data_IF_773974325278
#
_entry.id   IF_773974325278
#
_cell.length_a   1.000
_cell.length_b   1.000
_cell.length_c   1.000
_cell.angle_alpha   90.00
_cell.angle_beta   90.00
_cell.angle_gamma   90.00
#
_symmetry.space_group_name_H-M   'P 1'
#
loop_
_entity.id
_entity.type
_entity.pdbx_description
1 polymer ?
#
# COMPACT_ATOMS: atom_id res chain seq x y z
N UNK A 1 -10.67 -3.78 11.24
CA UNK A 1 -10.47 -2.36 9.64
C UNK A 1 -10.91 -1.52 10.15
N UNK A 2 -10.56 0.40 9.77
CA UNK A 2 -11.27 0.86 10.88
C UNK A 2 -11.52 1.67 9.25
N UNK A 3 -11.92 2.77 9.13
CA UNK A 3 -12.20 4.07 8.47
C UNK A 3 -12.19 5.43 9.22
N UNK A 4 -11.24 6.32 9.34
CA UNK A 4 -10.97 7.26 10.32
C UNK A 4 -11.73 7.62 11.96
N UNK A 5 -11.33 5.95 12.43
CA UNK A 5 -10.89 5.75 13.69
C UNK A 5 -12.13 5.10 13.65
N UNK A 6 -13.59 5.12 13.19
CA UNK A 6 -14.91 4.27 12.87
C UNK A 6 -14.35 2.83 12.58
N UNK A 7 -15.01 1.60 13.03
CA UNK A 7 -14.44 0.12 12.93
C UNK A 7 -15.74 0.30 11.55
N UNK A 8 -14.75 -0.38 10.57
CA UNK A 8 -16.16 -1.09 9.30
C UNK A 8 -17.40 -2.21 9.83
N UNK A 9 -18.42 -1.60 9.64
CA UNK A 9 -19.54 -2.04 9.84
C UNK A 9 -19.67 -3.03 8.46
N UNK A 10 -20.19 -4.11 8.90
CA UNK A 10 -20.92 -5.54 7.97
C UNK A 10 -19.41 -6.82 8.31
N UNK A 11 -19.85 -7.49 7.13
CA UNK A 11 -19.12 -9.07 7.42
C UNK A 11 -17.88 -8.65 6.64
N UNK A 12 -16.95 -9.22 7.17
CA UNK A 12 -15.49 -9.21 6.81
C UNK A 12 -15.33 -8.74 5.41
N UNK A 13 -14.40 -7.43 5.06
CA UNK A 13 -14.44 -6.79 4.24
C UNK A 13 -13.18 -7.17 3.29
N UNK A 14 -13.23 -7.88 2.64
CA UNK A 14 -11.94 -8.32 1.92
C UNK A 14 -11.69 -7.87 0.60
N UNK A 15 -10.65 -6.68 0.49
CA UNK A 15 -10.72 -5.76 -1.06
C UNK A 15 -8.77 -5.64 -1.28
N UNK A 16 -8.87 -5.54 -2.48
CA UNK A 16 -7.91 -5.42 -3.32
C UNK A 16 -7.42 -3.66 -3.25
N UNK A 17 -8.18 -3.40 -3.42
CA UNK A 17 -8.21 -1.83 -3.76
C UNK A 17 -9.42 -0.63 -2.63
N UNK A 18 -8.66 0.28 -2.56
CA UNK A 18 -9.41 1.27 -1.54
C UNK A 18 -9.41 2.58 -1.82
N UNK A 19 -10.89 3.26 -2.05
CA UNK A 19 -10.75 4.35 -2.30
C UNK A 19 -10.61 4.99 -1.09
N UNK A 20 -9.54 6.14 -1.28
CA UNK A 20 -9.07 6.84 -0.27
C UNK A 20 -9.35 8.44 -0.47
N UNK A 21 -10.02 9.40 0.05
CA UNK A 21 -10.56 10.56 -0.04
C UNK A 21 -9.51 11.69 0.50
N UNK A 22 -9.03 12.40 0.23
CA UNK A 22 -8.22 13.60 1.00
C UNK A 22 -9.00 13.90 2.09
N UNK A 23 -7.93 13.01 3.34
CA UNK A 23 -8.05 13.59 4.64
C UNK A 23 -8.62 12.10 5.65
N UNK A 24 -9.13 11.05 4.48
CA UNK A 24 -9.25 10.10 5.22
C UNK A 24 -8.16 9.30 5.55
N UNK A 25 -8.40 8.28 6.58
CA UNK A 25 -7.61 7.45 6.61
C UNK A 25 -7.81 5.93 7.07
N UNK A 26 -7.07 4.58 6.82
CA UNK A 26 -8.03 3.49 7.29
C UNK A 26 -6.72 2.60 7.68
N UNK A 27 -7.31 2.01 8.60
CA UNK A 27 -6.49 0.78 9.25
C UNK A 27 -6.97 -0.18 9.01
N UNK A 28 -5.73 -1.12 8.22
CA UNK A 28 -5.98 -2.48 7.41
C UNK A 28 -5.35 -3.73 8.38
N UNK A 29 -5.45 -4.53 7.99
CA UNK A 29 -4.89 -6.18 8.34
C UNK A 29 -4.49 -6.73 7.55
N UNK A 30 -3.52 -7.39 7.19
CA UNK A 30 -2.79 -7.55 5.77
C UNK A 30 -2.15 -9.09 6.41
N UNK A 31 -2.60 -10.05 6.30
CA UNK A 31 -1.68 -11.33 6.50
C UNK A 31 -0.56 -11.95 5.27
N UNK A 32 0.99 -11.46 5.59
CA UNK A 32 1.90 -11.84 4.23
C UNK A 32 1.90 -13.09 4.62
N UNK A 33 1.14 -14.01 3.59
CA UNK A 33 1.68 -15.56 3.45
C UNK A 33 2.18 -15.71 2.17
N UNK A 34 2.56 -14.94 1.56
CA UNK A 34 3.63 -15.17 0.57
C UNK A 34 4.61 -14.68 0.58
N UNK A 35 6.18 -14.89 1.01
CA UNK A 35 7.13 -13.83 0.96
C UNK A 35 7.81 -13.33 -0.20
N UNK A 36 7.94 -12.15 0.07
CA UNK A 36 8.56 -11.29 -0.54
C UNK A 36 7.98 -9.39 -0.20
N UNK A 37 8.80 -8.36 -1.12
CA UNK A 37 8.47 -7.35 -0.86
C UNK A 37 7.48 -6.77 -1.69
N UNK A 38 6.32 -6.09 -1.07
CA UNK A 38 4.82 -6.10 -2.07
C UNK A 38 4.85 -4.49 -1.94
N UNK A 39 4.85 -4.06 -3.46
CA UNK A 39 4.52 -2.58 -3.60
C UNK A 39 3.02 -2.33 -3.53
N UNK A 40 2.73 -1.10 -2.54
CA UNK A 40 1.24 -1.01 -2.71
C UNK A 40 1.33 0.37 -3.90
N UNK A 41 0.50 1.23 -4.71
CA UNK A 41 0.29 1.85 -5.23
C UNK A 41 -0.96 2.33 -5.96
N UNK A 42 -1.31 3.34 -6.34
CA UNK A 42 -2.37 3.82 -6.68
C UNK A 42 -2.63 3.25 -7.53
N UNK A 43 -4.21 3.05 -7.93
CA UNK A 43 -4.51 2.38 -9.27
C UNK A 43 -4.74 3.33 -10.59
N UNK A 44 -4.35 4.53 -10.40
CA UNK A 44 -4.50 5.56 -11.01
C UNK A 44 -2.82 5.59 -12.17
N UNK A 45 -2.80 5.19 -12.67
CA UNK A 45 -1.40 5.08 -14.13
C UNK A 45 -1.23 6.17 -14.11
N UNK A 46 -1.51 7.62 -14.18
CA UNK A 46 -0.60 8.98 -14.01
C UNK A 46 -0.36 9.07 -12.61
N UNK A 47 -1.04 9.08 -11.46
CA UNK A 47 -0.57 8.91 -9.77
C UNK A 47 0.48 8.31 -9.71
N UNK A 48 0.18 6.74 -10.21
CA UNK A 48 1.22 5.83 -9.99
C UNK A 48 2.78 6.24 -10.45
N UNK A 49 2.63 6.55 -12.03
CA UNK A 49 3.69 6.85 -12.55
C UNK A 49 4.44 8.61 -12.32
N UNK A 50 3.45 9.27 -11.23
CA UNK A 50 4.20 10.81 -10.84
C UNK A 50 4.93 10.02 -9.53
N UNK A 51 5.05 8.71 -8.74
CA UNK A 51 5.25 8.61 -7.95
C UNK A 51 4.37 8.43 -6.68
N UNK A 52 2.92 7.88 -6.94
CA UNK A 52 1.94 7.45 -5.72
C UNK A 52 2.14 5.82 -5.46
N UNK A 53 2.93 5.54 -4.96
CA UNK A 53 3.91 4.08 -4.71
C UNK A 53 4.53 4.50 -3.33
N UNK A 54 4.46 2.84 -2.81
CA UNK A 54 4.91 2.81 -1.71
C UNK A 54 5.64 0.96 -1.56
N UNK A 55 7.03 0.84 -0.70
CA UNK A 55 6.98 -0.70 -0.76
C UNK A 55 6.41 -1.27 0.83
N UNK A 56 6.02 -2.15 0.86
CA UNK A 56 5.55 -3.13 1.82
C UNK A 56 6.46 -4.09 2.39
N UNK A 57 8.00 -3.54 3.24
CA UNK A 57 8.76 -3.99 4.30
C UNK A 57 8.72 -4.59 5.41
N UNK A 58 8.71 -5.59 5.38
CA UNK A 58 8.74 -6.49 6.84
C UNK A 58 9.86 -7.49 7.21
N UNK A 59 9.71 -7.43 8.24
CA UNK A 59 11.23 -8.30 9.15
C UNK A 59 11.45 -9.63 8.43
N UNK A 60 12.85 -10.12 8.12
CA UNK A 60 13.39 -11.13 7.33
C UNK A 60 13.23 -11.15 5.71
N UNK A 61 12.83 -10.23 5.16
CA UNK A 61 12.53 -10.07 3.81
C UNK A 61 13.16 -9.15 3.27
N UNK A 62 14.19 -9.13 2.45
CA UNK A 62 15.31 -8.75 1.99
C UNK A 62 15.51 -8.57 0.30
N UNK A 63 15.93 -7.56 -0.53
CA UNK A 63 16.04 -7.77 -2.00
C UNK A 63 17.23 -6.56 -2.34
N UNK A 64 17.64 -7.32 -3.70
CA UNK A 64 18.92 -6.59 -3.96
C UNK A 64 18.33 -5.58 -5.30
N UNK A 65 17.12 -5.41 -5.55
CA UNK A 65 16.57 -5.11 -6.34
C UNK A 65 15.69 -3.02 -5.94
N UNK A 66 16.16 -2.51 -6.91
CA UNK A 66 15.72 -1.02 -6.43
C UNK A 66 14.61 -0.63 -7.20
N UNK A 67 13.71 0.37 -6.86
CA UNK A 67 12.27 1.03 -7.34
C UNK A 67 13.22 1.95 -7.96
N UNK A 68 12.79 1.57 -9.68
CA UNK A 68 13.21 3.42 -10.51
C UNK A 68 13.10 4.52 -9.82
N UNK A 69 14.07 5.43 -9.76
CA UNK A 69 13.74 6.98 -9.20
C UNK A 69 13.26 7.93 -10.45
N UNK A 70 12.83 7.79 -11.30
CA UNK A 70 12.22 8.29 -12.61
C UNK A 70 11.25 9.30 -12.09
N UNK A 71 10.19 9.01 -11.34
CA UNK A 71 9.06 9.52 -10.19
C UNK A 71 9.52 10.30 -9.69
N UNK A 72 10.83 10.22 -9.52
CA UNK A 72 11.12 11.38 -7.66
C UNK A 72 10.30 10.64 -6.40
N UNK A 73 10.04 9.78 -6.65
CA UNK A 73 9.85 9.48 -5.74
C UNK A 73 10.61 7.88 -4.87
N UNK A 74 11.14 7.52 -3.78
CA UNK A 74 11.99 6.20 -3.59
C UNK A 74 11.33 5.68 -2.81
N UNK A 75 10.43 4.22 -2.93
CA UNK A 75 9.09 3.50 -2.12
C UNK A 75 10.51 2.93 -1.27
N UNK A 76 11.46 2.74 -1.58
CA UNK A 76 12.91 1.43 -0.97
C UNK A 76 13.71 2.06 -0.34
N UNK A 77 13.57 3.22 0.31
CA UNK A 77 14.12 3.62 0.90
C UNK A 77 13.91 4.54 2.18
#
# INVERSE_FOLDING_TARGET
MSKNGSALQGSPVYLDTLLTKKGETYELYLEADNPGLWMIHCHNLKHASMGMSMMLNYEGITTSYRVGAKSGNLPDL
#
